data_IF_628790125198
#
_entry.id   IF_628790125198
#
_cell.length_a   1.000
_cell.length_b   1.000
_cell.length_c   1.000
_cell.angle_alpha   90.00
_cell.angle_beta   90.00
_cell.angle_gamma   90.00
#
_symmetry.space_group_name_H-M   'P 1'
#
loop_
_entity.id
_entity.type
_entity.pdbx_description
1 polymer ?
#
# COMPACT_ATOMS: atom_id res chain seq x y z
N UNK A 1 -0.68 -32.58 8.05
CA UNK A 1 -1.68 -31.26 8.26
C UNK A 1 -1.32 -30.77 9.25
N UNK A 2 -0.33 -30.85 10.51
CA UNK A 2 0.53 -30.37 11.39
C UNK A 2 1.54 -29.25 11.33
N UNK A 3 2.03 -29.68 10.47
CA UNK A 3 3.18 -28.71 9.38
C UNK A 3 2.74 -27.35 8.56
N UNK A 4 1.64 -27.68 8.18
CA UNK A 4 0.67 -26.47 7.34
C UNK A 4 -0.10 -25.67 8.12
N UNK A 5 -0.75 -26.35 9.77
CA UNK A 5 -1.04 -25.35 10.11
C UNK A 5 0.12 -24.56 11.32
N UNK A 6 1.19 -25.02 11.48
CA UNK A 6 2.21 -24.35 12.07
C UNK A 6 2.74 -23.33 11.09
N UNK A 7 2.88 -23.52 10.07
CA UNK A 7 3.25 -22.26 9.21
C UNK A 7 1.91 -21.60 9.00
N UNK A 8 0.89 -21.78 8.92
CA UNK A 8 -0.29 -20.70 9.00
C UNK A 8 -0.40 -19.73 10.24
N UNK A 9 0.02 -20.31 11.48
CA UNK A 9 -0.19 -19.51 12.28
C UNK A 9 1.18 -18.87 12.86
N UNK A 10 2.22 -18.92 12.01
CA UNK A 10 3.49 -18.08 12.23
C UNK A 10 3.20 -16.98 11.25
N UNK A 11 2.43 -17.19 9.82
CA UNK A 11 2.35 -15.98 9.05
C UNK A 11 0.89 -15.05 9.63
N UNK A 12 0.18 -15.75 10.16
CA UNK A 12 -0.59 -15.10 10.74
C UNK A 12 -0.41 -14.24 11.70
N UNK A 13 0.64 -14.68 13.10
CA UNK A 13 1.35 -13.55 14.20
C UNK A 13 2.18 -12.51 13.54
N UNK A 14 2.88 -12.87 12.18
CA UNK A 14 3.43 -12.03 11.48
C UNK A 14 3.24 -10.45 10.92
N UNK A 15 1.89 -11.10 10.08
CA UNK A 15 0.78 -10.11 9.61
C UNK A 15 0.40 -9.29 11.20
N UNK A 16 0.19 -9.74 12.09
CA UNK A 16 -0.30 -9.17 13.26
C UNK A 16 0.43 -8.28 13.58
N UNK A 17 1.85 -8.72 14.08
CA UNK A 17 3.01 -7.72 14.53
C UNK A 17 2.67 -6.36 13.46
N UNK A 18 3.28 -7.01 12.11
CA UNK A 18 3.13 -5.71 10.91
C UNK A 18 1.96 -4.78 11.42
N UNK A 19 0.88 -5.12 10.89
CA UNK A 19 -0.86 -4.53 11.38
C UNK A 19 -0.27 -3.48 12.48
N UNK A 20 0.32 -3.99 13.78
CA UNK A 20 0.57 -2.91 14.75
C UNK A 20 1.78 -2.07 14.25
N UNK A 21 2.64 -2.58 13.87
CA UNK A 21 3.86 -2.29 13.31
C UNK A 21 3.11 -0.47 12.79
N UNK A 22 2.67 -0.78 11.41
CA UNK A 22 2.18 -0.08 10.98
C UNK A 22 1.02 0.79 11.58
N UNK A 23 0.42 0.66 12.11
CA UNK A 23 -0.80 1.28 13.04
C UNK A 23 -0.03 2.62 13.52
N UNK A 24 0.99 2.08 14.49
CA UNK A 24 2.27 2.98 15.24
C UNK A 24 2.37 4.34 14.34
N UNK A 25 2.65 4.03 13.27
CA UNK A 25 3.52 5.09 12.24
C UNK A 25 2.62 6.40 12.48
N UNK A 26 3.33 7.54 12.33
CA UNK A 26 2.88 9.12 12.13
C UNK A 26 1.46 9.06 10.77
N UNK A 27 0.65 10.10 10.71
CA UNK A 27 -0.28 10.12 9.79
C UNK A 27 0.40 10.28 8.07
N UNK A 28 1.31 11.08 8.24
CA UNK A 28 2.15 10.77 6.96
C UNK A 28 3.16 10.28 6.06
N UNK A 29 3.86 9.34 6.82
CA UNK A 29 4.13 8.09 6.64
C UNK A 29 2.90 6.75 6.60
N UNK A 30 1.97 6.94 7.06
CA UNK A 30 1.01 6.13 7.11
C UNK A 30 0.56 6.32 5.35
N UNK A 31 0.41 7.36 5.26
CA UNK A 31 0.15 7.85 3.74
C UNK A 31 0.69 7.47 2.42
N UNK A 32 1.99 8.20 2.75
CA UNK A 32 3.28 7.78 1.99
C UNK A 32 2.83 6.00 1.31
N UNK A 33 2.91 5.54 2.63
CA UNK A 33 2.79 3.79 2.41
C UNK A 33 1.52 3.55 1.39
N UNK A 34 0.37 4.04 1.92
CA UNK A 34 -0.68 3.69 0.90
C UNK A 34 -0.64 3.97 -0.23
N UNK A 35 -0.20 5.39 -0.72
CA UNK A 35 0.61 5.68 -2.22
C UNK A 35 1.04 4.54 -2.58
N UNK A 36 2.66 4.35 -1.94
CA UNK A 36 3.34 3.10 -2.91
C UNK A 36 2.19 2.02 -3.21
N UNK A 37 1.68 1.79 -2.50
CA UNK A 37 0.69 0.47 -2.46
C UNK A 37 -0.14 0.59 -3.27
N UNK A 38 -0.82 2.02 -3.80
CA UNK A 38 -1.97 2.12 -4.62
C UNK A 38 -1.02 2.20 -6.35
N UNK A 39 0.39 2.36 -6.65
CA UNK A 39 1.75 2.43 -7.34
C UNK A 39 1.58 0.99 -8.06
N UNK A 40 1.82 0.04 -7.01
CA UNK A 40 2.09 -0.99 -7.10
C UNK A 40 0.52 -1.68 -7.65
N UNK A 41 -0.18 -1.73 -7.03
CA UNK A 41 -1.66 -2.36 -7.73
C UNK A 41 -2.39 -1.85 -9.06
N UNK A 42 -2.18 -0.22 -9.24
CA UNK A 42 -2.11 0.58 -10.23
C UNK A 42 -2.39 -0.25 -11.60
N UNK A 43 -1.32 -0.81 -11.96
CA UNK A 43 -0.70 -1.60 -13.30
C UNK A 43 -1.71 -2.97 -13.18
N UNK A 44 -1.79 -3.64 -12.28
CA UNK A 44 -2.57 -4.58 -11.71
C UNK A 44 -4.10 -4.50 -12.47
N UNK A 45 -4.93 -3.79 -11.81
CA UNK A 45 -6.37 -2.83 -11.82
C UNK A 45 -6.32 -2.13 -13.05
N UNK A 46 -5.42 -1.66 -13.93
CA UNK A 46 -5.55 -1.36 -15.06
C UNK A 46 -5.83 -2.14 -16.28
N UNK A 47 -5.03 -3.27 -16.12
CA UNK A 47 -4.97 -5.08 -16.21
C UNK A 47 -6.17 -5.75 -16.47
N UNK A 48 -6.71 -5.31 -15.74
CA UNK A 48 -8.48 -5.80 -15.47
C UNK A 48 -9.29 -5.21 -16.00
N UNK A 49 -9.14 -3.90 -16.49
CA UNK A 49 -9.96 -3.02 -17.20
C UNK A 49 -10.86 -1.83 -15.88
N UNK A 50 -10.07 -1.83 -14.88
CA UNK A 50 -10.30 -1.26 -13.80
C UNK A 50 -9.21 0.12 -13.63
N UNK A 51 -9.59 1.68 -14.16
CA UNK A 51 -9.10 2.09 -13.76
C UNK A 51 -9.13 3.20 -12.68
N UNK A 52 -7.49 2.65 -11.91
CA UNK A 52 -7.16 3.12 -10.65
C UNK A 52 -5.72 4.16 -11.03
N UNK A 53 -5.94 5.11 -9.82
CA UNK A 53 -5.23 6.74 -10.06
C UNK A 53 -4.69 6.61 -8.73
N UNK A 54 -3.24 6.58 -8.88
CA UNK A 54 -2.50 6.73 -7.48
C UNK A 54 -2.32 8.17 -7.11
N UNK A 55 -2.53 8.14 -5.85
CA UNK A 55 -3.05 9.98 -5.53
C UNK A 55 -1.63 10.18 -5.35
N UNK A 56 -1.93 11.68 -5.50
CA UNK A 56 -0.52 12.02 -5.75
C UNK A 56 -0.51 13.18 -4.79
N UNK A 57 1.05 12.70 -3.85
CA UNK A 57 0.77 13.68 -2.79
C UNK A 57 1.63 15.05 -3.26
N UNK A 58 1.31 16.15 -3.34
CA UNK A 58 1.54 17.37 -3.98
C UNK A 58 2.16 18.15 -2.77
N UNK A 59 3.66 17.97 -2.78
CA UNK A 59 3.71 18.65 -1.52
C UNK A 59 3.06 20.36 -1.61
N UNK A 60 3.10 20.98 -0.34
CA UNK A 60 2.05 22.35 -0.07
C UNK A 60 2.89 23.50 -1.07
N UNK A 61 4.11 23.04 -1.42
CA UNK A 61 5.25 23.79 -1.89
C UNK A 61 4.56 23.76 -4.10
N UNK A 62 3.52 23.31 -4.13
CA UNK A 62 2.74 24.45 -5.13
C UNK A 62 3.37 23.62 -7.07
N UNK A 63 4.28 22.92 -6.91
CA UNK A 63 4.15 22.35 -8.55
C UNK A 63 3.37 21.07 -9.19
N UNK A 64 2.06 21.57 -9.88
CA UNK A 64 1.26 20.78 -10.13
C UNK A 64 2.35 20.17 -11.39
N UNK A 65 2.20 19.67 -11.65
CA UNK A 65 2.93 18.38 -12.56
C UNK A 65 2.00 18.25 -13.99
N UNK A 66 1.74 18.76 -14.91
CA UNK A 66 0.98 18.93 -16.22
C UNK A 66 0.82 17.54 -16.70
N UNK A 67 -0.19 17.02 -16.95
CA UNK A 67 -0.59 15.31 -17.57
C UNK A 67 0.18 15.60 -19.11
N UNK A 68 1.12 14.78 -18.89
CA UNK A 68 1.55 13.89 -20.65
C UNK A 68 0.28 13.34 -20.62
N UNK A 69 -0.42 13.62 -22.25
CA UNK A 69 -0.93 12.59 -22.71
C UNK A 69 0.06 11.95 -23.57
#
# INVERSE_FOLDING_TARGET
MDAIMSVETEYARGKAAHRRRLADLPYPEKVRIVVELQKIAAPILKARGVTAIPWCLTTPDGERNVRQD
#
